data_IF_095856195831
#
_entry.id   IF_095856195831
#
_cell.length_a   1.000
_cell.length_b   1.000
_cell.length_c   1.000
_cell.angle_alpha   90.00
_cell.angle_beta   90.00
_cell.angle_gamma   90.00
#
_symmetry.space_group_name_H-M   'P 1'
#
loop_
_entity.id
_entity.type
_entity.pdbx_description
1 polymer ?
#
# COMPACT_ATOMS: atom_id res chain seq x y z
N UNK A 1 16.15 -13.69 -3.49
CA UNK A 1 17.50 -13.98 -4.16
C UNK A 1 17.30 -13.80 -5.60
N UNK A 2 17.13 -13.03 -6.17
CA UNK A 2 17.16 -12.71 -7.84
C UNK A 2 17.43 -11.23 -7.77
N UNK A 3 18.61 -10.81 -8.22
CA UNK A 3 19.12 -9.91 -9.36
C UNK A 3 20.28 -9.56 -9.62
N UNK A 4 20.99 -11.13 -10.19
CA UNK A 4 22.41 -11.11 -11.03
C UNK A 4 22.48 -11.33 -12.15
N UNK A 5 22.65 -10.67 -12.77
CA UNK A 5 22.86 -10.46 -14.73
C UNK A 5 21.85 -10.11 -15.43
N UNK A 6 21.55 -8.44 -15.56
CA UNK A 6 22.01 -8.32 -16.86
C UNK A 6 22.62 -6.99 -17.11
N UNK A 7 23.83 -7.65 -17.45
CA UNK A 7 24.78 -5.95 -17.76
C UNK A 7 25.81 -5.91 -16.97
N UNK A 8 27.36 -6.39 -17.74
CA UNK A 8 28.06 -5.59 -17.11
C UNK A 8 29.24 -6.16 -15.92
N UNK A 9 30.45 -6.66 -16.28
CA UNK A 9 31.16 -6.98 -15.44
C UNK A 9 31.52 -5.75 -13.93
N UNK A 10 31.33 -5.90 -12.89
CA UNK A 10 31.81 -4.95 -11.86
C UNK A 10 30.79 -3.91 -10.74
N UNK A 11 29.03 -4.16 -10.54
CA UNK A 11 28.49 -4.09 -9.54
C UNK A 11 28.73 -4.95 -8.67
N UNK A 12 29.36 -3.77 -7.34
CA UNK A 12 29.22 -4.69 -6.04
C UNK A 12 27.63 -4.24 -5.58
N UNK A 13 26.78 -5.44 -5.70
CA UNK A 13 25.84 -5.14 -4.78
C UNK A 13 25.83 -4.96 -3.23
N UNK A 14 25.81 -3.37 -2.80
CA UNK A 14 25.93 -3.60 -1.09
C UNK A 14 24.82 -4.39 -0.71
N UNK A 15 24.80 -4.95 0.16
CA UNK A 15 23.57 -5.82 0.63
C UNK A 15 23.78 -4.40 1.66
N UNK A 16 22.94 -3.79 1.92
CA UNK A 16 22.79 -2.91 3.66
C UNK A 16 21.42 -3.25 3.95
N UNK A 17 21.43 -3.23 5.47
CA UNK A 17 19.84 -3.44 6.46
C UNK A 17 18.80 -2.80 5.73
N UNK A 18 19.25 -1.53 4.82
CA UNK A 18 17.40 -1.23 4.67
C UNK A 18 17.23 -1.92 3.44
N UNK A 19 18.24 -2.27 2.54
CA UNK A 19 17.26 -3.47 1.45
C UNK A 19 16.60 -4.95 2.10
N UNK A 20 17.19 -5.20 3.28
CA UNK A 20 16.53 -6.21 4.15
C UNK A 20 15.38 -5.56 4.68
N UNK A 21 14.94 -4.92 5.09
CA UNK A 21 13.80 -3.84 5.73
C UNK A 21 12.49 -3.93 4.61
N UNK A 22 13.13 -3.42 3.82
CA UNK A 22 12.31 -3.12 2.14
C UNK A 22 11.67 -4.73 2.22
N UNK A 23 12.45 -5.57 1.95
CA UNK A 23 11.89 -6.60 1.28
C UNK A 23 10.76 -7.88 2.56
N UNK A 24 11.14 -7.14 3.80
CA UNK A 24 10.05 -7.51 4.76
C UNK A 24 9.04 -6.82 4.93
N UNK A 25 8.69 -5.75 4.63
CA UNK A 25 7.87 -4.90 4.51
C UNK A 25 7.02 -5.49 3.15
N UNK A 26 7.80 -5.09 2.14
CA UNK A 26 7.03 -6.44 1.18
C UNK A 26 6.43 -7.50 1.17
N UNK A 27 6.37 -8.16 1.72
CA UNK A 27 5.99 -9.41 2.07
C UNK A 27 5.24 -9.75 2.61
N UNK A 28 5.32 -8.69 4.19
CA UNK A 28 4.10 -8.40 5.18
C UNK A 28 2.95 -7.71 4.16
N UNK A 29 3.22 -6.87 3.82
CA UNK A 29 1.91 -6.02 2.76
C UNK A 29 1.74 -7.55 1.81
N UNK A 30 2.28 -8.34 0.97
CA UNK A 30 1.68 -9.15 -0.02
C UNK A 30 0.69 -9.98 1.26
N UNK A 31 1.02 -10.57 1.99
CA UNK A 31 0.25 -11.26 3.14
C UNK A 31 -0.84 -11.19 3.68
N UNK A 32 -0.49 -9.87 4.49
CA UNK A 32 -1.37 -9.40 4.94
C UNK A 32 -2.75 -8.14 4.07
N UNK A 33 -2.62 -7.77 2.97
CA UNK A 33 -3.37 -6.84 1.91
C UNK A 33 -3.96 -7.89 1.64
N UNK A 34 -3.68 -9.20 0.79
CA UNK A 34 -4.89 -10.20 0.22
C UNK A 34 -5.75 -10.43 1.84
N UNK A 35 -5.57 -11.09 3.11
CA UNK A 35 -6.27 -11.08 4.05
C UNK A 35 -7.02 -10.11 4.46
N UNK A 36 -6.70 -8.57 4.18
CA UNK A 36 -7.26 -7.64 4.25
C UNK A 36 -8.59 -7.51 3.97
N UNK A 37 -8.16 -7.56 2.41
CA UNK A 37 -9.55 -7.85 1.44
C UNK A 37 -10.71 -8.85 1.72
N UNK A 38 -9.99 -9.87 2.56
CA UNK A 38 -11.08 -11.17 2.66
C UNK A 38 -11.66 -11.30 4.15
N UNK A 39 -11.32 -10.11 4.92
CA UNK A 39 -11.59 -10.02 6.23
C UNK A 39 -11.87 -8.36 6.50
N UNK A 40 -12.89 -8.06 6.03
CA UNK A 40 -13.48 -6.57 6.38
C UNK A 40 -12.51 -5.42 6.97
N UNK A 41 -11.12 -5.44 6.95
CA UNK A 41 -10.16 -4.69 7.49
C UNK A 41 -9.89 -3.52 6.13
N UNK A 42 -10.31 -3.66 5.64
CA UNK A 42 -10.63 -2.24 4.59
C UNK A 42 -12.02 -1.54 5.05
N UNK A 43 -11.93 0.44 4.83
CA UNK A 43 -12.77 1.13 5.55
C UNK A 43 -12.20 2.19 4.62
N UNK A 44 -13.73 2.65 4.25
CA UNK A 44 -13.65 4.67 3.37
C UNK A 44 -14.09 5.19 4.27
N UNK A 45 -13.00 6.21 4.55
CA UNK A 45 -13.04 7.31 5.37
C UNK A 45 -13.68 8.64 3.80
N UNK A 46 -14.31 9.11 4.38
CA UNK A 46 -14.96 10.42 3.80
C UNK A 46 -14.40 11.57 4.37
N UNK A 47 -13.93 12.81 2.87
CA UNK A 47 -13.33 13.82 3.10
C UNK A 47 -13.86 15.34 2.51
N UNK A 48 -14.77 15.75 3.08
CA UNK A 48 -15.81 16.91 2.59
C UNK A 48 -14.71 17.49 1.69
N UNK A 49 -15.29 17.69 0.45
CA UNK A 49 -14.75 19.33 -0.17
C UNK A 49 -15.74 20.49 -0.13
N UNK A 50 -15.18 21.40 1.06
CA UNK A 50 -15.88 22.39 0.82
C UNK A 50 -15.81 23.50 0.09
N UNK A 51 -16.96 24.43 -0.12
CA UNK A 51 -16.52 25.84 -0.72
C UNK A 51 -16.27 27.05 0.14
N UNK A 52 -15.89 27.67 -0.03
CA UNK A 52 -15.13 29.29 0.50
C UNK A 52 -16.13 29.68 1.61
N UNK A 53 -17.75 29.76 1.17
CA UNK A 53 -18.96 29.73 2.41
C UNK A 53 -18.86 28.37 3.17
N UNK A 54 -18.17 27.64 3.21
CA UNK A 54 -18.70 26.34 4.28
C UNK A 54 -19.23 25.20 4.05
N UNK A 55 -20.33 25.22 2.67
CA UNK A 55 -20.83 24.38 2.07
C UNK A 55 -20.32 23.55 1.79
N UNK A 56 -20.64 22.33 1.90
CA UNK A 56 -20.07 20.48 1.49
C UNK A 56 -20.80 20.62 0.24
N UNK A 57 -19.47 20.56 -1.00
CA UNK A 57 -19.98 20.59 -2.22
C UNK A 57 -20.01 19.15 -2.86
N UNK A 58 -18.77 18.31 -2.64
CA UNK A 58 -18.78 16.87 -3.00
C UNK A 58 -18.00 15.88 -1.28
N UNK A 59 -18.11 14.66 -1.80
CA UNK A 59 -17.26 14.14 -0.80
C UNK A 59 -16.17 13.25 -1.52
N UNK A 60 -14.83 13.21 -0.74
CA UNK A 60 -13.71 11.80 -1.52
C UNK A 60 -13.71 10.65 -0.63
N UNK A 61 -14.35 9.50 -1.34
CA UNK A 61 -13.21 8.53 -0.81
C UNK A 61 -12.26 8.30 -0.56
N UNK A 62 -11.52 7.80 0.68
CA UNK A 62 -10.27 7.42 0.94
C UNK A 62 -10.21 6.07 1.66
N UNK A 63 -9.77 5.25 0.72
CA UNK A 63 -9.58 3.82 1.44
C UNK A 63 -8.63 4.24 2.75
N UNK A 64 -9.03 2.97 3.84
CA UNK A 64 -7.67 2.88 4.59
C UNK A 64 -7.90 1.20 5.23
N UNK A 65 -6.77 1.04 5.82
CA UNK A 65 -6.60 -0.50 6.38
C UNK A 65 -6.32 -0.28 7.78
N UNK A 66 -7.50 -1.20 8.50
CA UNK A 66 -7.40 -1.28 9.65
C UNK A 66 -6.69 -2.16 10.24
N UNK A 67 -5.44 -2.30 10.17
CA UNK A 67 -4.76 -4.12 10.47
C UNK A 67 -5.21 -4.35 12.21
N UNK A 68 -5.12 -5.64 12.14
CA UNK A 68 -5.43 -6.14 13.82
C UNK A 68 -3.90 -6.13 14.43
N UNK A 69 -2.58 -5.88 13.66
CA UNK A 69 -1.63 -5.72 13.81
C UNK A 69 -0.87 -4.73 14.20
N UNK A 70 -1.08 -3.29 13.45
CA UNK A 70 -0.51 -2.70 13.40
C UNK A 70 -1.15 -1.21 13.54
N UNK A 71 -2.54 -1.23 13.31
CA UNK A 71 -3.67 -0.25 13.41
C UNK A 71 -4.04 -0.03 12.53
N UNK A 72 -4.02 1.34 12.46
CA UNK A 72 -4.93 2.19 10.99
C UNK A 72 -3.74 2.25 10.07
N UNK A 73 -3.52 1.95 8.72
CA UNK A 73 -2.40 1.98 7.97
C UNK A 73 -2.53 3.06 7.02
N UNK A 74 -2.06 3.97 6.54
CA UNK A 74 -2.29 4.79 5.76
C UNK A 74 -2.15 4.31 4.17
N UNK A 75 -3.08 4.93 3.28
CA UNK A 75 -2.99 4.99 1.89
C UNK A 75 -1.45 4.66 1.65
N UNK A 76 -0.35 5.49 1.58
CA UNK A 76 0.63 5.57 0.82
C UNK A 76 1.74 4.62 1.66
N UNK A 77 1.35 3.77 2.12
CA UNK A 77 2.35 2.52 2.58
C UNK A 77 1.60 1.31 2.23
N UNK A 78 0.62 1.32 1.42
CA UNK A 78 0.07 0.12 0.68
C UNK A 78 -0.37 0.27 -0.91
N UNK A 79 -0.51 1.83 -0.91
CA UNK A 79 -1.58 1.69 -2.53
C UNK A 79 -0.43 1.64 -3.81
N UNK A 80 1.07 1.87 -3.31
CA UNK A 80 1.96 1.63 -4.02
C UNK A 80 2.14 0.03 -4.36
N UNK A 81 2.06 -0.09 -3.34
CA UNK A 81 2.29 -2.11 -3.44
C UNK A 81 1.26 -2.68 -4.41
N UNK A 82 -0.35 -2.13 -3.83
CA UNK A 82 -1.09 -2.46 -4.21
C UNK A 82 -1.12 -2.70 -6.05
N UNK A 83 -0.78 -1.42 -6.08
CA UNK A 83 -0.54 -0.95 -7.64
C UNK A 83 0.46 -2.38 -8.43
N UNK A 84 1.68 -2.13 -7.84
CA UNK A 84 2.44 -3.02 -8.33
C UNK A 84 2.20 -4.94 -8.54
N UNK A 85 1.39 -5.28 -7.10
CA UNK A 85 0.90 -6.41 -7.33
C UNK A 85 -0.56 -6.54 -7.87
N UNK A 86 -1.02 -5.57 -8.32
CA UNK A 86 -2.71 -5.96 -9.12
C UNK A 86 -3.42 -6.23 -7.97
N UNK A 87 -3.10 -5.71 -7.16
CA UNK A 87 -4.13 -5.92 -5.71
C UNK A 87 -5.26 -4.58 -6.02
N UNK A 88 -4.98 -3.39 -6.56
CA UNK A 88 -5.39 -2.47 -6.77
C UNK A 88 -6.93 -2.76 -7.03
N UNK A 89 -6.84 -3.21 -8.05
CA UNK A 89 -7.97 -3.82 -8.98
C UNK A 89 -9.34 -4.37 -7.78
N UNK A 90 -9.26 -5.63 -6.97
CA UNK A 90 -10.03 -5.72 -5.48
C UNK A 90 -10.03 -4.75 -4.78
N UNK A 91 -8.99 -4.05 -4.15
CA UNK A 91 -9.54 -2.54 -3.83
C UNK A 91 -10.25 -1.77 -4.22
N UNK A 92 -10.26 -1.28 -5.42
CA UNK A 92 -11.37 -0.77 -5.92
C UNK A 92 -12.70 -1.30 -6.56
N UNK A 93 -12.70 -2.44 -6.84
CA UNK A 93 -13.69 -2.85 -7.19
C UNK A 93 -14.49 -3.53 -5.72
N UNK A 94 -15.80 -2.01 -5.50
CA UNK A 94 -16.65 -2.04 -4.55
C UNK A 94 -18.13 -2.49 -5.31
#
# INVERSE_FOLDING_TARGET
MYNAKEGGRGQFCVFSPEMNQRVFDYHWLDTNLRKALENDQLLIHYQPKITWRGEVRSLEALVRWQSPERGLIPPLEFISYAEESGLIVPLAAG
#
